data_IF_259258344161
#
_entry.id   IF_259258344161
#
_cell.length_a   1.000
_cell.length_b   1.000
_cell.length_c   1.000
_cell.angle_alpha   90.00
_cell.angle_beta   90.00
_cell.angle_gamma   90.00
#
_symmetry.space_group_name_H-M   'P 1'
#
loop_
_entity.id
_entity.type
_entity.pdbx_description
1 polymer ?
#
# COMPACT_ATOMS: atom_id res chain seq x y z
N UNK A 1 -13.19 14.67 3.39
CA UNK A 1 -12.96 15.33 2.93
C UNK A 1 -12.29 15.43 1.27
N UNK A 2 -11.80 14.30 0.62
CA UNK A 2 -10.87 13.80 -0.77
C UNK A 2 -12.39 13.72 -1.51
N UNK A 3 -13.36 13.29 -1.38
CA UNK A 3 -14.66 13.32 -1.80
C UNK A 3 -15.70 14.68 -1.79
N UNK A 4 -15.46 15.13 -0.71
CA UNK A 4 -16.36 16.82 -0.78
C UNK A 4 -15.49 17.70 -1.47
N UNK A 5 -14.02 17.79 -1.78
CA UNK A 5 -13.17 18.63 -1.94
C UNK A 5 -12.59 18.32 -3.70
N UNK A 6 -12.59 17.19 -4.18
CA UNK A 6 -12.10 17.00 -5.68
C UNK A 6 -13.36 15.65 -6.46
N UNK A 7 -13.66 16.01 -7.58
CA UNK A 7 -14.43 15.92 -8.60
C UNK A 7 -13.79 14.50 -8.68
N UNK A 8 -15.12 13.87 -8.52
CA UNK A 8 -15.10 12.33 -9.03
C UNK A 8 -14.32 11.62 -10.34
N UNK A 9 -14.06 12.63 -10.88
CA UNK A 9 -13.23 12.66 -12.08
C UNK A 9 -11.79 12.43 -12.13
N UNK A 10 -11.62 13.31 -11.05
CA UNK A 10 -9.82 13.97 -10.33
C UNK A 10 -9.37 12.47 -9.28
N UNK A 11 -10.44 12.05 -9.12
CA UNK A 11 -10.09 11.26 -7.74
C UNK A 11 -9.00 10.25 -8.08
N UNK A 12 -8.37 9.68 -9.25
CA UNK A 12 -7.69 8.82 -9.39
C UNK A 12 -6.11 9.38 -9.50
N UNK A 13 -6.13 10.43 -10.04
CA UNK A 13 -5.34 11.70 -10.20
C UNK A 13 -5.11 11.58 -9.05
N UNK A 14 -5.71 12.66 -8.22
CA UNK A 14 -5.14 12.65 -6.57
C UNK A 14 -3.90 11.74 -6.66
N UNK A 15 -5.11 10.48 -6.01
CA UNK A 15 -4.20 9.30 -5.16
C UNK A 15 -2.87 8.96 -6.26
N UNK A 16 -2.47 9.16 -7.76
CA UNK A 16 -1.41 8.96 -8.47
C UNK A 16 -0.48 10.14 -7.64
N UNK A 17 -0.87 11.44 -7.47
CA UNK A 17 -0.22 12.72 -7.39
C UNK A 17 0.41 12.48 -5.80
N UNK A 18 -0.48 11.83 -5.16
CA UNK A 18 -0.17 11.61 -3.66
C UNK A 18 0.89 10.94 -3.57
N UNK A 19 0.39 9.32 -3.82
CA UNK A 19 1.82 8.61 -3.97
C UNK A 19 3.17 8.95 -4.68
N UNK A 20 3.05 9.82 -5.67
CA UNK A 20 4.41 10.20 -6.34
C UNK A 20 4.90 10.62 -5.05
N UNK A 21 4.41 12.05 -4.38
CA UNK A 21 4.65 12.77 -3.75
C UNK A 21 5.69 11.66 -2.38
N UNK A 22 4.69 10.84 -1.80
CA UNK A 22 4.94 9.85 -0.80
C UNK A 22 6.38 9.25 -1.00
N UNK A 23 6.22 8.24 -1.67
CA UNK A 23 7.24 7.51 -2.39
C UNK A 23 8.57 8.50 -2.63
N UNK A 24 8.22 9.92 -3.43
CA UNK A 24 9.55 10.79 -3.63
C UNK A 24 10.32 11.29 -2.05
N UNK A 25 9.23 11.30 -0.56
CA UNK A 25 9.38 11.27 0.32
C UNK A 25 10.32 10.17 1.12
N UNK A 26 9.62 8.95 0.68
CA UNK A 26 10.07 7.65 1.12
C UNK A 26 11.61 7.15 0.79
N UNK A 27 12.22 7.60 0.07
CA UNK A 27 13.68 7.60 -1.01
C UNK A 27 14.26 8.69 0.07
N UNK A 28 14.18 10.09 0.30
CA UNK A 28 14.59 11.15 0.99
C UNK A 28 14.72 10.76 2.46
N UNK A 29 13.87 10.63 2.65
CA UNK A 29 13.46 10.69 4.50
C UNK A 29 14.39 9.84 5.19
N UNK A 30 14.74 8.88 4.72
CA UNK A 30 15.87 7.46 5.49
C UNK A 30 17.14 8.32 5.77
N UNK A 31 17.71 9.35 4.39
CA UNK A 31 18.60 9.80 4.14
C UNK A 31 19.03 10.87 4.88
N UNK A 32 17.73 11.42 5.28
CA UNK A 32 17.86 12.82 5.97
C UNK A 32 18.00 12.61 7.43
N UNK A 33 17.15 11.66 7.32
CA UNK A 33 17.34 11.27 9.29
C UNK A 33 18.36 10.78 9.69
N UNK A 34 18.95 10.11 8.59
CA UNK A 34 20.65 9.53 8.71
C UNK A 34 21.70 11.34 8.79
N UNK A 35 21.52 11.80 8.40
CA UNK A 35 22.26 12.79 7.98
C UNK A 35 22.50 14.07 9.67
N UNK A 36 20.93 13.94 9.52
CA UNK A 36 21.05 15.11 10.93
C UNK A 36 21.00 14.33 11.78
N UNK A 37 21.13 12.92 11.78
CA UNK A 37 21.37 12.11 13.43
C UNK A 37 23.07 12.19 13.35
N UNK A 38 23.91 12.26 12.13
CA UNK A 38 25.40 11.78 12.06
C UNK A 38 25.86 13.49 12.50
N UNK A 39 25.20 14.46 11.78
CA UNK A 39 25.43 16.07 12.19
C UNK A 39 25.59 16.53 13.68
N UNK A 40 24.02 16.11 14.40
CA UNK A 40 23.85 16.95 15.00
C UNK A 40 22.91 15.64 16.31
N UNK A 41 23.19 14.44 16.61
CA UNK A 41 23.26 13.75 17.08
C UNK A 41 21.97 13.20 17.21
N UNK A 42 21.30 12.19 17.83
CA UNK A 42 20.24 11.47 18.26
C UNK A 42 19.07 12.56 19.16
N UNK A 43 19.16 13.15 20.07
CA UNK A 43 18.77 14.30 20.62
C UNK A 43 18.16 15.60 19.94
N UNK A 44 19.42 16.11 19.05
CA UNK A 44 19.03 16.80 17.76
C UNK A 44 17.62 16.38 16.41
N UNK A 45 18.14 14.90 16.52
CA UNK A 45 16.96 14.25 15.52
C UNK A 45 15.43 14.37 16.13
N UNK A 46 14.94 13.97 17.81
CA UNK A 46 14.05 13.62 18.18
C UNK A 46 13.51 15.00 18.10
N UNK A 47 14.33 16.29 18.10
CA UNK A 47 13.67 17.48 18.32
C UNK A 47 13.34 17.87 16.87
N UNK A 48 14.21 17.81 15.97
CA UNK A 48 13.83 17.92 14.49
C UNK A 48 12.87 17.04 14.35
N UNK A 49 12.23 16.19 14.46
CA UNK A 49 11.24 14.93 14.04
C UNK A 49 9.84 15.62 15.10
N UNK A 50 9.81 16.05 15.92
CA UNK A 50 9.06 16.49 17.11
C UNK A 50 8.51 18.25 16.77
N UNK A 51 9.54 18.67 15.40
CA UNK A 51 8.66 19.92 14.97
C UNK A 51 8.38 20.17 13.74
N UNK A 52 9.05 18.86 13.04
CA UNK A 52 7.82 18.02 11.66
C UNK A 52 6.44 18.15 11.85
N UNK A 53 6.15 17.27 12.98
CA UNK A 53 4.50 17.43 13.62
C UNK A 53 4.19 18.05 13.91
N UNK A 54 4.83 18.91 14.54
CA UNK A 54 4.33 20.23 14.96
C UNK A 54 3.92 20.75 14.21
N UNK A 55 4.74 21.39 12.87
CA UNK A 55 4.72 22.16 11.50
C UNK A 55 3.16 20.99 10.82
N UNK A 56 3.29 19.94 10.97
CA UNK A 56 2.20 19.09 9.94
C UNK A 56 0.92 19.80 10.99
N UNK A 57 0.90 19.78 12.20
CA UNK A 57 -0.31 19.63 13.03
C UNK A 57 -0.96 21.35 12.48
N UNK A 58 0.23 22.17 12.26
CA UNK A 58 -0.45 23.51 12.52
C UNK A 58 -0.92 23.70 10.81
N UNK A 59 -0.11 22.95 9.76
CA UNK A 59 -0.69 23.08 8.84
C UNK A 59 -2.04 22.50 8.31
N UNK A 60 -2.07 21.58 8.75
CA UNK A 60 -3.71 20.77 9.27
C UNK A 60 -4.75 21.52 9.62
N UNK A 61 -4.54 22.43 10.48
CA UNK A 61 -5.17 23.21 11.40
C UNK A 61 -6.29 24.32 10.34
N UNK A 62 -4.69 25.07 9.54
CA UNK A 62 -5.49 25.76 8.62
C UNK A 62 -6.48 25.14 7.65
N UNK A 63 -6.94 23.83 7.58
CA UNK A 63 -7.40 23.47 6.24
C UNK A 63 -8.92 23.63 6.66
N UNK A 64 -9.38 24.42 5.82
CA UNK A 64 -10.69 25.10 6.05
C UNK A 64 -11.70 23.84 5.01
N UNK A 65 -13.08 23.22 5.94
CA UNK A 65 -13.51 21.93 5.28
C UNK A 65 -14.64 22.42 5.33
N UNK A 66 -14.95 23.29 4.41
CA UNK A 66 -16.48 23.71 3.69
C UNK A 66 -17.14 22.64 4.07
N UNK A 67 -18.28 22.23 5.22
CA UNK A 67 -19.21 20.86 5.64
C UNK A 67 -20.03 21.74 6.23
N UNK A 68 -21.42 21.39 5.48
CA UNK A 68 -22.41 21.99 6.44
C UNK A 68 -22.13 21.85 7.70
N UNK A 69 -22.53 22.70 8.63
CA UNK A 69 -22.45 22.44 10.45
C UNK A 69 -23.44 20.95 10.32
N UNK A 70 -22.52 20.22 11.02
CA UNK A 70 -22.83 18.59 11.27
C UNK A 70 -23.38 18.71 12.35
N UNK A 71 -24.83 18.54 12.75
CA UNK A 71 -25.73 18.38 13.71
C UNK A 71 -24.73 17.49 15.07
N UNK A 72 -24.65 18.09 16.16
CA UNK A 72 -24.10 17.94 17.17
C UNK A 72 -24.25 16.13 17.76
N UNK A 73 -23.94 14.85 16.59
CA UNK A 73 -23.82 13.42 16.83
C UNK A 73 -23.41 13.57 18.36
N UNK A 74 -23.81 12.99 19.27
CA UNK A 74 -23.27 12.73 20.11
C UNK A 74 -21.98 11.78 19.86
N UNK A 75 -20.87 12.48 21.10
CA UNK A 75 -19.83 11.18 20.83
C UNK A 75 -20.21 9.56 21.09
N UNK A 76 -20.35 9.28 20.07
CA UNK A 76 -20.43 8.02 19.74
C UNK A 76 -19.30 7.01 20.17
N UNK A 77 -19.02 6.15 21.07
CA UNK A 77 -18.03 5.27 21.46
C UNK A 77 -17.35 5.28 20.24
N UNK A 78 -16.31 4.82 19.60
CA UNK A 78 -15.16 4.70 19.01
C UNK A 78 -15.67 2.94 18.36
N UNK A 79 -16.20 2.14 19.04
CA UNK A 79 -16.28 0.45 18.84
C UNK A 79 -17.59 0.67 18.37
N UNK A 80 -18.15 1.92 18.54
CA UNK A 80 -19.90 1.80 17.42
C UNK A 80 -20.17 2.40 15.90
N UNK A 81 -19.05 3.12 15.83
CA UNK A 81 -18.62 3.35 14.56
C UNK A 81 -17.88 2.82 14.18
N UNK A 82 -16.82 1.76 14.91
CA UNK A 82 -16.33 0.43 13.54
C UNK A 82 -17.67 -0.33 13.57
N UNK A 83 -18.29 -0.59 14.10
CA UNK A 83 -19.17 -1.34 14.30
C UNK A 83 -20.42 -1.20 12.95
N UNK A 84 -20.51 0.73 13.22
CA UNK A 84 -21.33 0.83 11.84
C UNK A 84 -20.60 0.78 10.93
N UNK A 85 -19.57 1.04 10.27
CA UNK A 85 -18.70 0.97 9.54
C UNK A 85 -18.38 -0.68 8.76
N UNK A 86 -18.75 -1.13 9.76
CA UNK A 86 -18.43 -2.94 9.56
C UNK A 86 -20.23 -3.14 9.15
N UNK A 87 -21.32 -3.24 9.85
CA UNK A 87 -22.32 -3.34 9.11
C UNK A 87 -23.24 -2.57 7.90
N UNK A 88 -22.26 -1.34 7.66
CA UNK A 88 -22.34 -0.66 5.81
C UNK A 88 -21.68 -1.65 5.44
N UNK A 89 -20.63 -2.62 5.21
CA UNK A 89 -19.55 -3.06 4.63
C UNK A 89 -20.31 -4.05 4.29
N UNK A 90 -21.13 -4.71 4.95
CA UNK A 90 -21.56 -6.43 4.94
C UNK A 90 -23.14 -5.86 4.17
N UNK A 91 -23.78 -5.05 4.11
CA UNK A 91 -24.77 -4.59 3.26
C UNK A 91 -23.99 -4.25 1.76
N UNK A 92 -22.95 -3.49 1.88
CA UNK A 92 -22.40 -3.55 0.43
C UNK A 92 -21.22 -4.34 0.00
N UNK A 93 -21.70 -5.53 -0.90
CA UNK A 93 -21.09 -6.99 -1.22
C UNK A 93 -19.61 -6.13 -2.03
N UNK A 94 -19.86 -5.14 -3.15
CA UNK A 94 -18.62 -4.58 -3.25
C UNK A 94 -17.15 -4.31 -2.22
N UNK A 95 -17.64 -3.55 -0.83
CA UNK A 95 -16.57 -3.16 -0.29
C UNK A 95 -16.25 -3.92 0.76
N UNK A 96 -16.97 -5.04 0.70
CA UNK A 96 -16.94 -6.73 1.65
C UNK A 96 -15.74 -7.19 1.40
N UNK A 97 -15.68 -7.46 -0.19
CA UNK A 97 -14.83 -8.09 -1.40
C UNK A 97 -13.57 -7.32 -1.02
N UNK A 98 -13.52 -5.86 -0.95
CA UNK A 98 -12.52 -5.16 -1.22
C UNK A 98 -11.59 -4.95 0.14
N UNK A 99 -12.55 -5.46 1.27
CA UNK A 99 -12.23 -5.61 2.03
C UNK A 99 -11.23 -7.10 2.63
N UNK A 100 -11.81 -8.01 2.04
CA UNK A 100 -11.31 -9.18 2.22
C UNK A 100 -10.12 -9.47 1.02
N UNK A 101 -10.08 -8.46 0.05
CA UNK A 101 -8.90 -8.58 -0.73
C UNK A 101 -8.22 -7.79 -0.19
N UNK A 102 -7.99 -6.96 0.60
CA UNK A 102 -7.38 -6.08 1.19
C UNK A 102 -6.41 -6.95 2.51
N UNK A 103 -7.51 -7.60 3.01
CA UNK A 103 -6.61 -8.29 4.01
C UNK A 103 -6.09 -9.85 3.46
N UNK A 104 -6.12 -10.59 2.74
CA UNK A 104 -5.54 -11.28 1.77
C UNK A 104 -4.37 -10.93 1.54
N UNK A 105 -4.20 -9.50 0.93
CA UNK A 105 -2.79 -9.37 0.32
C UNK A 105 -1.62 -8.47 1.00
N UNK A 106 -2.14 -7.80 2.48
CA UNK A 106 -1.57 -8.00 3.41
C UNK A 106 -0.88 -8.52 4.20
N UNK A 107 -1.88 -9.62 4.31
CA UNK A 107 -1.60 -11.21 4.77
C UNK A 107 0.07 -11.53 4.26
N UNK A 108 -0.44 -11.65 2.45
CA UNK A 108 0.89 -12.28 1.83
C UNK A 108 2.30 -11.23 1.79
N UNK A 109 1.48 -9.90 1.33
CA UNK A 109 3.16 -9.12 1.95
C UNK A 109 3.42 -8.97 2.82
N UNK A 110 2.94 -9.62 4.31
CA UNK A 110 3.65 -9.46 5.21
C UNK A 110 5.16 -10.44 5.26
N UNK A 111 4.77 -11.96 4.43
CA UNK A 111 5.83 -12.64 4.35
C UNK A 111 6.98 -12.05 3.32
N UNK A 112 6.51 -11.04 2.77
CA UNK A 112 7.55 -10.68 1.65
C UNK A 112 8.70 -9.60 2.49
N UNK A 113 7.31 -8.82 3.03
CA UNK A 113 8.08 -7.77 4.08
C UNK A 113 9.37 -8.44 4.82
N UNK A 114 8.93 -9.48 5.37
CA UNK A 114 9.67 -10.26 6.35
C UNK A 114 10.60 -10.96 5.73
N UNK A 115 11.07 -10.68 4.53
CA UNK A 115 12.16 -11.42 3.96
C UNK A 115 12.76 -10.77 3.72
N UNK A 116 12.74 -9.26 3.11
CA UNK A 116 13.65 -8.16 2.72
C UNK A 116 14.68 -7.85 3.03
N UNK A 117 14.72 -7.73 4.42
CA UNK A 117 16.18 -7.13 5.23
C UNK A 117 17.10 -8.34 5.29
N UNK A 118 16.52 -9.60 5.31
CA UNK A 118 17.14 -10.79 4.88
C UNK A 118 17.81 -10.81 3.39
N UNK A 119 17.44 -10.34 2.71
CA UNK A 119 18.02 -10.40 1.32
C UNK A 119 19.67 -9.77 1.42
N UNK A 120 19.59 -8.73 2.02
CA UNK A 120 20.94 -7.96 2.33
C UNK A 120 22.17 -8.90 2.51
N UNK A 121 21.84 -10.13 3.50
CA UNK A 121 22.79 -11.02 3.51
C UNK A 121 22.90 -12.40 2.25
N UNK A 122 21.65 -12.53 2.03
CA UNK A 122 21.92 -13.43 0.97
C UNK A 122 22.47 -12.99 -0.34
N UNK A 123 22.14 -11.35 -0.59
CA UNK A 123 23.30 -11.34 -1.79
C UNK A 123 24.12 -10.42 -1.31
N UNK A 124 24.73 -10.70 -0.03
CA UNK A 124 26.27 -9.53 0.68
C UNK A 124 27.32 -10.26 -0.35
N UNK A 125 27.79 -10.92 -1.12
CA UNK A 125 28.64 -11.24 -1.85
C UNK A 125 28.98 -10.69 -3.00
N UNK A 126 27.54 -10.16 -4.05
CA UNK A 126 26.98 -9.73 -4.93
C UNK A 126 27.33 -8.08 -4.80
N UNK A 127 26.16 -7.69 -3.34
CA UNK A 127 25.94 -6.41 -3.30
C UNK A 127 25.64 -5.89 -1.65
N UNK A 128 26.74 -5.32 -1.19
CA UNK A 128 26.46 -5.34 0.49
C UNK A 128 25.59 -4.38 1.08
N UNK A 129 24.68 -3.67 -0.02
CA UNK A 129 23.78 -2.97 0.42
C UNK A 129 22.05 -3.85 0.00
N UNK A 130 21.86 -4.68 -0.31
CA UNK A 130 21.04 -4.85 -1.48
C UNK A 130 19.25 -4.34 -0.73
N UNK A 131 19.07 -4.82 0.10
CA UNK A 131 17.63 -4.11 0.89
C UNK A 131 17.90 -2.34 1.25
N UNK A 132 18.64 -1.54 1.22
CA UNK A 132 18.84 -0.56 0.42
C UNK A 132 18.56 0.02 -0.92
N UNK A 133 19.10 -0.61 -1.94
CA UNK A 133 19.37 -1.05 -2.77
C UNK A 133 17.42 -1.51 -3.49
N UNK A 134 16.82 -2.21 -2.85
CA UNK A 134 15.59 -2.80 -3.26
C UNK A 134 14.43 -2.28 -2.78
N UNK A 135 14.35 -1.21 -1.81
CA UNK A 135 13.63 -0.04 -1.29
C UNK A 135 13.36 1.37 -2.66
N UNK A 136 14.81 1.57 -2.98
CA UNK A 136 15.45 2.61 -3.82
C UNK A 136 14.48 1.84 -5.11
N UNK A 137 14.73 1.00 -5.58
CA UNK A 137 14.05 0.31 -6.62
C UNK A 137 12.36 -0.01 -6.77
N UNK A 138 12.07 -0.36 -5.98
CA UNK A 138 10.39 -0.16 -5.25
C UNK A 138 9.65 0.70 -5.67
N UNK A 139 10.79 2.14 -4.95
CA UNK A 139 9.74 3.52 -5.03
C UNK A 139 10.34 3.84 -6.00
N UNK A 140 11.43 3.77 -7.06
CA UNK A 140 11.11 4.33 -8.37
C UNK A 140 10.35 3.29 -9.45
N UNK A 141 9.73 2.47 -9.11
CA UNK A 141 8.94 1.74 -9.62
C UNK A 141 7.37 2.71 -9.50
N UNK A 142 7.46 2.86 -8.10
CA UNK A 142 5.75 3.58 -8.09
C UNK A 142 6.14 4.72 -7.92
N UNK A 143 7.12 5.43 -8.15
CA UNK A 143 7.06 7.11 -8.99
C UNK A 143 6.73 6.91 -10.55
N UNK A 144 7.39 6.11 -11.07
CA UNK A 144 7.14 5.72 -12.52
C UNK A 144 6.20 5.46 -12.89
N UNK A 145 5.19 4.43 -12.42
CA UNK A 145 3.96 3.89 -12.87
C UNK A 145 2.63 4.81 -12.48
N UNK A 146 3.09 5.99 -11.10
CA UNK A 146 2.03 6.98 -10.51
C UNK A 146 2.51 8.00 -11.99
N UNK A 147 3.66 8.70 -12.21
CA UNK A 147 3.53 9.59 -13.06
C UNK A 147 2.41 8.87 -14.36
N UNK A 148 3.23 7.94 -14.88
CA UNK A 148 2.56 7.33 -16.26
C UNK A 148 0.97 7.33 -16.05
N UNK A 149 0.04 6.84 -14.83
CA UNK A 149 -1.07 6.72 -14.69
C UNK A 149 -1.62 8.33 -14.68
N UNK A 150 -0.96 9.15 -13.99
CA UNK A 150 -1.18 10.75 -13.66
C UNK A 150 -1.50 11.38 -15.22
N UNK A 151 -0.68 10.98 -15.84
CA UNK A 151 -0.26 11.52 -17.17
C UNK A 151 -1.80 11.13 -18.26
N UNK A 152 -2.00 9.81 -17.73
CA UNK A 152 -2.80 8.74 -18.73
C UNK A 152 -4.40 9.07 -18.35
N UNK A 153 -4.26 9.69 -16.94
CA UNK A 153 -5.91 10.27 -16.21
C UNK A 153 -6.42 11.41 -16.58
N UNK A 154 -5.63 12.43 -17.31
CA UNK A 154 -5.79 13.76 -17.13
C UNK A 154 -6.62 13.85 -18.28
N UNK A 155 -7.80 14.89 -18.00
CA UNK A 155 -9.04 14.72 -18.74
C UNK A 155 -9.91 13.79 -19.73
N UNK A 156 -9.48 12.40 -18.64
CA UNK A 156 -10.49 11.41 -19.41
C UNK A 156 -11.06 11.00 -18.36
N UNK A 157 -12.59 11.36 -18.37
CA UNK A 157 -13.74 10.21 -17.83
C UNK A 157 -13.28 8.98 -17.49
N UNK A 158 -12.32 7.95 -16.76
CA UNK A 158 -12.26 6.40 -16.86
C UNK A 158 -13.48 6.03 -15.78
N UNK A 159 -13.57 5.20 -16.04
CA UNK A 159 -14.90 4.32 -15.17
C UNK A 159 -13.44 3.37 -14.31
N UNK A 160 -13.50 3.28 -13.02
CA UNK A 160 -12.54 2.42 -12.11
C UNK A 160 -13.03 1.59 -12.54
N UNK A 161 -12.36 0.27 -12.85
CA UNK A 161 -12.67 -1.04 -13.26
C UNK A 161 -12.01 -2.09 -12.07
N UNK A 162 -12.80 -2.32 -11.43
CA UNK A 162 -12.41 -4.05 -10.44
C UNK A 162 -11.71 -4.66 -11.23
N UNK A 163 -11.38 -5.30 -12.53
CA UNK A 163 -10.95 -5.63 -13.32
C UNK A 163 -9.16 -5.41 -13.48
N UNK A 164 -9.42 -3.94 -13.78
CA UNK A 164 -7.86 -3.41 -13.61
C UNK A 164 -7.53 -3.55 -12.54
N UNK A 165 -7.85 -3.22 -11.26
CA UNK A 165 -7.37 -3.63 -9.85
C UNK A 165 -7.02 -4.84 -9.99
N UNK A 166 -7.84 -5.52 -9.93
CA UNK A 166 -7.25 -7.06 -9.62
C UNK A 166 -5.76 -7.22 -10.89
N UNK A 167 -6.19 -6.85 -12.18
CA UNK A 167 -5.04 -7.24 -13.09
C UNK A 167 -3.56 -7.06 -12.02
N UNK A 168 -3.56 -5.27 -12.15
CA UNK A 168 -2.41 -4.89 -11.03
C UNK A 168 -2.01 -6.02 -9.95
N UNK A 169 -2.86 -6.30 -9.38
CA UNK A 169 -2.50 -7.28 -8.12
C UNK A 169 -2.11 -8.33 -8.60
N UNK A 170 -2.41 -9.26 -9.48
CA UNK A 170 -2.15 -10.51 -10.49
C UNK A 170 -0.15 -9.93 -11.39
N UNK A 171 -0.15 -9.12 -11.51
CA UNK A 171 1.15 -8.52 -12.12
C UNK A 171 2.29 -8.19 -11.00
N UNK A 172 1.43 -7.82 -9.73
CA UNK A 172 2.51 -7.62 -8.69
C UNK A 172 2.77 -8.87 -7.98
N UNK A 173 1.94 -9.66 -8.06
CA UNK A 173 2.12 -11.21 -7.77
C UNK A 173 3.30 -12.01 -8.14
N UNK A 174 3.18 -12.07 -9.66
CA UNK A 174 3.72 -12.03 -10.94
C UNK A 174 5.10 -11.92 -10.72
N UNK A 175 5.69 -10.25 -10.23
CA UNK A 175 6.94 -9.53 -10.05
C UNK A 175 7.31 -10.12 -8.83
N UNK A 176 6.92 -10.67 -8.09
CA UNK A 176 7.25 -11.19 -6.53
C UNK A 176 7.51 -12.57 -7.06
N UNK A 177 6.61 -13.52 -7.27
CA UNK A 177 7.36 -14.38 -8.12
C UNK A 177 8.62 -14.68 -9.09
N UNK A 178 8.75 -13.60 -10.05
CA UNK A 178 9.85 -13.75 -10.52
C UNK A 178 11.17 -13.50 -10.22
N UNK A 179 11.03 -12.98 -8.79
CA UNK A 179 12.30 -11.87 -7.98
C UNK A 179 13.01 -13.85 -7.52
N UNK A 180 12.55 -14.80 -7.27
CA UNK A 180 13.23 -16.07 -6.62
C UNK A 180 13.44 -17.04 -8.01
N UNK A 181 12.56 -16.92 -8.83
CA UNK A 181 12.85 -17.88 -10.42
C UNK A 181 13.83 -17.05 -11.24
N UNK A 182 14.11 -15.42 -10.98
CA UNK A 182 14.98 -15.25 -11.34
C UNK A 182 16.62 -15.18 -11.20
N UNK A 183 16.43 -15.15 -9.61
CA UNK A 183 17.80 -15.72 -9.10
C UNK A 183 18.09 -17.42 -9.23
N UNK A 184 17.48 -18.20 -9.06
CA UNK A 184 17.56 -19.42 -9.34
C UNK A 184 18.14 -19.41 -10.78
N UNK A 185 18.06 -19.10 -11.79
CA UNK A 185 18.11 -19.48 -13.08
C UNK A 185 19.44 -18.30 -13.43
N UNK A 186 19.63 -16.73 -12.64
CA UNK A 186 20.78 -16.23 -12.72
C UNK A 186 21.15 -15.59 -11.36
N UNK A 187 22.16 -16.20 -10.74
CA UNK A 187 22.27 -15.25 -9.71
C UNK A 187 22.72 -14.50 -9.94
N UNK A 188 22.38 -12.99 -10.28
CA UNK A 188 22.51 -11.61 -9.94
C UNK A 188 21.54 -10.31 -9.17
N UNK A 189 21.93 -10.06 -8.24
CA UNK A 189 21.51 -9.50 -7.25
C UNK A 189 21.29 -7.88 -8.36
N UNK A 190 21.85 -7.18 -9.05
CA UNK A 190 21.69 -6.31 -9.69
C UNK A 190 20.09 -6.50 -10.58
N UNK A 191 20.38 -7.39 -11.01
CA UNK A 191 19.00 -7.81 -12.21
C UNK A 191 17.75 -8.37 -11.22
N UNK A 192 17.89 -8.91 -10.02
CA UNK A 192 17.09 -8.89 -9.18
C UNK A 192 16.36 -7.26 -8.55
N UNK A 193 17.18 -6.36 -9.22
CA UNK A 193 16.00 -5.26 -8.83
C UNK A 193 14.95 -4.45 -10.08
N UNK A 194 15.11 -4.87 -11.31
CA UNK A 194 14.04 -4.93 -12.28
C UNK A 194 12.65 -5.70 -11.40
N UNK A 195 12.52 -6.78 -11.25
CA UNK A 195 11.29 -7.20 -10.90
C UNK A 195 11.07 -6.57 -9.16
N UNK A 196 11.95 -5.95 -8.68
CA UNK A 196 11.32 -5.08 -7.66
C UNK A 196 10.83 -3.66 -8.19
N UNK A 197 11.61 -2.73 -9.07
CA UNK A 197 11.14 -1.98 -9.29
C UNK A 197 9.30 -2.02 -10.01
N UNK A 198 9.29 -3.50 -10.70
CA UNK A 198 7.96 -3.96 -10.99
C UNK A 198 6.82 -4.19 -9.92
N UNK A 199 7.30 -4.84 -9.16
CA UNK A 199 6.53 -4.76 -7.11
C UNK A 199 6.00 -3.18 -7.06
N UNK A 200 6.92 -2.60 -6.82
CA UNK A 200 6.74 -1.23 -6.52
C UNK A 200 5.63 -0.49 -7.61
N UNK A 201 6.05 -0.40 -8.73
CA UNK A 201 4.95 -0.27 -9.80
C UNK A 201 3.67 -0.87 -9.56
N UNK A 202 3.37 -2.12 -9.55
CA UNK A 202 2.02 -2.29 -10.28
C UNK A 202 1.48 -2.69 -8.49
N UNK A 203 1.61 -2.61 -7.55
CA UNK A 203 1.47 -2.55 -6.16
C UNK A 203 0.98 -1.02 -6.06
N UNK A 204 1.58 -0.43 -6.43
CA UNK A 204 0.85 1.34 -6.27
C UNK A 204 -0.09 1.37 -7.36
N UNK A 205 0.07 0.78 -8.64
CA UNK A 205 -1.76 1.05 -9.58
C UNK A 205 -2.33 0.22 -8.46
N UNK A 206 -2.16 -1.25 -8.02
CA UNK A 206 -3.53 -1.58 -7.48
C UNK A 206 -3.89 -0.26 -5.90
N UNK A 207 -2.61 -0.05 -5.50
CA UNK A 207 -3.54 0.68 -4.58
C UNK A 207 -4.22 2.27 -5.11
N UNK A 208 -3.35 2.71 -6.27
CA UNK A 208 -4.25 3.57 -6.64
C UNK A 208 -6.18 3.61 -7.19
N UNK A 209 -6.47 2.15 -8.00
CA UNK A 209 -7.60 1.79 -8.35
C UNK A 209 -8.44 1.32 -7.10
N UNK A 210 -7.44 0.43 -6.07
CA UNK A 210 -8.41 0.12 -4.66
C UNK A 210 -9.10 1.43 -4.43
N UNK A 211 -8.09 2.51 -3.78
CA UNK A 211 -8.39 3.63 -2.98
C UNK A 211 -9.59 4.49 -4.17
N UNK A 212 -9.66 4.59 -5.47
CA UNK A 212 -10.40 5.05 -6.25
C UNK A 212 -11.87 4.69 -6.40
N UNK A 213 -11.93 3.02 -6.15
CA UNK A 213 -13.14 2.16 -5.93
C UNK A 213 -13.24 3.01 -4.51
N UNK A 214 -12.85 2.58 -3.18
CA UNK A 214 -13.58 2.60 -2.06
C UNK A 214 -14.14 4.04 -2.36
N UNK A 215 -13.05 5.21 -2.51
CA UNK A 215 -13.97 6.45 -2.35
C UNK A 215 -14.86 7.18 -3.53
N UNK A 216 -15.20 5.95 -4.39
CA UNK A 216 -16.42 6.16 -5.17
C UNK A 216 -17.35 5.12 -4.82
N UNK A 217 -17.21 4.53 -3.98
CA UNK A 217 -18.07 3.61 -3.99
C UNK A 217 -19.31 3.61 -2.49
N UNK A 218 -18.30 4.42 -1.94
CA UNK A 218 -18.64 4.25 -0.49
C UNK A 218 -19.72 5.70 -0.48
N UNK A 219 -20.82 5.77 0.12
CA UNK A 219 -21.67 6.99 1.00
C UNK A 219 -20.56 8.07 1.72
N UNK A 220 -20.54 9.71 1.34
CA UNK A 220 -20.00 10.31 1.98
C UNK A 220 -19.21 10.45 3.08
N UNK A 221 -20.74 10.12 3.67
CA UNK A 221 -20.97 9.90 5.61
C UNK A 221 -20.08 8.83 6.06
N UNK A 222 -20.32 7.86 5.11
CA UNK A 222 -19.68 6.29 5.60
C UNK A 222 -18.15 6.12 5.43
N UNK A 223 -17.46 7.55 4.33
CA UNK A 223 -16.11 7.05 4.02
C UNK A 223 -15.39 7.08 4.95
N UNK A 224 -15.41 7.77 6.12
CA UNK A 224 -14.14 7.95 7.00
C UNK A 224 -14.41 6.26 8.28
N UNK A 225 -15.70 5.88 8.49
CA UNK A 225 -15.88 4.68 9.13
C UNK A 225 -15.21 3.12 7.95
N UNK A 226 -15.86 3.29 7.12
CA UNK A 226 -15.00 2.36 5.92
C UNK A 226 -13.43 2.32 6.10
N UNK A 227 -12.74 3.59 5.91
CA UNK A 227 -11.28 3.60 5.73
C UNK A 227 -11.25 3.23 6.74
N UNK A 228 -11.36 3.51 8.02
CA UNK A 228 -11.22 3.22 9.47
C UNK A 228 -10.98 1.15 9.43
N UNK A 229 -12.21 0.81 9.11
CA UNK A 229 -12.22 -0.85 9.34
C UNK A 229 -11.14 -1.34 8.33
N UNK A 230 -11.13 -0.60 7.24
CA UNK A 230 -10.10 -1.13 5.87
C UNK A 230 -8.64 -1.45 6.71
N UNK A 231 -8.43 -0.25 6.85
CA UNK A 231 -6.93 -0.23 7.76
C UNK A 231 -6.85 -0.98 8.67
N UNK A 232 -7.65 -0.86 9.64
CA UNK A 232 -7.89 -1.72 11.13
C UNK A 232 -7.58 -3.51 10.65
N UNK A 233 -8.39 -3.88 10.07
CA UNK A 233 -8.72 -5.20 9.51
C UNK A 233 -7.32 -5.37 8.84
N UNK A 234 -7.02 -4.71 7.82
CA UNK A 234 -6.10 -4.92 6.62
C UNK A 234 -4.72 -4.77 7.48
N UNK A 235 -4.49 -4.04 8.12
CA UNK A 235 -3.32 -3.90 9.27
C UNK A 235 -3.24 -4.93 9.97
N UNK A 236 -4.10 -5.72 10.78
CA UNK A 236 -4.31 -7.05 11.67
C UNK A 236 -3.70 -8.09 11.34
N UNK A 237 -3.53 -7.88 9.52
CA UNK A 237 -3.94 -9.10 8.90
C UNK A 237 -2.22 -9.58 8.61
N UNK A 238 -1.32 -8.12 8.83
CA UNK A 238 0.16 -8.26 8.91
C UNK A 238 0.94 -8.40 9.43
N UNK A 239 0.51 -8.57 11.27
CA UNK A 239 1.28 -9.15 12.32
C UNK A 239 0.46 -10.88 12.04
N UNK A 240 -0.60 -11.38 11.88
CA UNK A 240 -0.77 -12.35 12.10
C UNK A 240 -0.18 -13.81 10.53
N UNK A 241 -0.12 -12.89 9.13
CA UNK A 241 1.12 -13.52 8.36
C UNK A 241 2.27 -13.44 9.06
N UNK A 242 3.11 -12.19 9.61
CA UNK A 242 4.62 -12.47 9.52
C UNK A 242 4.83 -13.23 10.71
N UNK A 243 3.33 -13.85 11.76
CA UNK A 243 3.95 -14.80 12.31
C UNK A 243 4.73 -16.40 12.18
N UNK A 244 2.73 -16.14 10.86
CA UNK A 244 2.85 -17.63 10.02
C UNK A 244 4.06 -18.31 9.31
N UNK A 245 4.25 -17.20 8.66
CA UNK A 245 6.03 -16.95 7.60
C UNK A 245 6.79 -17.58 8.37
N UNK A 246 6.98 -16.07 9.38
CA UNK A 246 8.46 -16.48 10.51
C UNK A 246 8.83 -17.90 11.06
N UNK A 247 7.89 -18.42 11.32
CA UNK A 247 7.84 -20.45 11.20
C UNK A 247 8.21 -20.78 10.19
N UNK A 248 8.03 -20.55 8.86
CA UNK A 248 8.76 -21.48 7.50
C UNK A 248 9.85 -20.76 7.25
N UNK A 249 9.98 -19.07 7.51
CA UNK A 249 11.29 -18.62 7.31
C UNK A 249 12.27 -19.12 6.91
N UNK A 250 13.22 -19.38 5.72
CA UNK A 250 14.59 -19.65 5.93
C UNK A 250 15.27 -18.40 5.13
N UNK A 251 16.17 -17.72 6.00
CA UNK A 251 17.13 -16.70 5.39
C UNK A 251 18.26 -17.46 4.07
N UNK A 252 18.38 -18.61 4.16
CA UNK A 252 18.95 -19.02 3.20
C UNK A 252 18.43 -19.51 1.59
N UNK A 253 16.95 -19.18 1.88
CA UNK A 253 16.37 -19.36 0.48
C UNK A 253 15.22 -18.04 0.10
N UNK A 254 14.76 -18.31 -0.72
CA UNK A 254 13.46 -17.01 -1.03
C UNK A 254 12.23 -18.13 -1.00
N UNK A 255 11.50 -19.22 -0.42
CA UNK A 255 10.64 -19.55 -0.26
C UNK A 255 9.93 -19.63 0.19
N UNK A 256 9.68 -18.23 1.29
CA UNK A 256 8.70 -17.43 1.58
C UNK A 256 8.30 -16.26 0.72
N UNK A 257 9.49 -15.62 -0.24
CA UNK A 257 9.04 -14.80 -1.14
C UNK A 257 7.98 -15.58 -2.58
N UNK A 258 8.16 -16.14 -2.65
CA UNK A 258 7.83 -17.17 -3.82
C UNK A 258 6.17 -17.43 -3.34
N UNK A 259 6.40 -18.58 -2.32
CA UNK A 259 4.74 -18.33 -1.25
C UNK A 259 4.16 -17.06 -1.41
N UNK A 260 4.49 -15.87 -0.80
CA UNK A 260 3.81 -15.03 -0.77
C UNK A 260 3.46 -14.16 -1.87
N UNK A 261 4.15 -14.07 -3.51
CA UNK A 261 3.39 -13.88 -4.73
C UNK A 261 2.69 -14.62 -5.13
N UNK A 262 2.64 -16.60 -4.73
CA UNK A 262 1.65 -17.26 -5.17
C UNK A 262 0.27 -17.04 -4.67
N UNK A 263 0.28 -16.63 -2.96
CA UNK A 263 -0.82 -16.18 -2.67
C UNK A 263 -1.24 -14.86 -2.60
N UNK A 264 -0.48 -13.96 -3.06
CA UNK A 264 -1.29 -12.96 -4.02
C UNK A 264 -2.25 -13.06 -5.08
N UNK A 265 -1.79 -14.25 -5.95
CA UNK A 265 -2.14 -14.51 -7.34
C UNK A 265 -3.51 -15.24 -7.35
N UNK A 266 -3.75 -16.22 -6.03
CA UNK A 266 -4.38 -17.22 -5.69
C UNK A 266 -5.76 -16.23 -5.41
N UNK A 267 -5.14 -15.36 -3.99
CA UNK A 267 -6.49 -14.28 -3.64
C UNK A 267 -6.86 -13.87 -5.14
N UNK A 268 -6.61 -13.31 -6.04
CA UNK A 268 -7.36 -12.66 -6.93
C UNK A 268 -8.07 -14.19 -7.95
N UNK A 269 -7.62 -15.35 -7.50
CA UNK A 269 -8.59 -16.66 -8.77
C UNK A 269 -9.50 -16.87 -7.59
N UNK A 270 -9.33 -16.99 -6.29
CA UNK A 270 -10.58 -17.47 -5.53
C UNK A 270 -11.74 -16.40 -5.53
N UNK A 271 -11.36 -14.67 -5.71
CA UNK A 271 -12.19 -13.59 -5.49
C UNK A 271 -13.00 -13.92 -7.00
N UNK A 272 -12.22 -13.73 -8.35
CA UNK A 272 -13.19 -14.08 -9.29
C UNK A 272 -13.66 -15.61 -9.33
N UNK A 273 -13.79 -16.11 -8.94
CA UNK A 273 -14.37 -17.65 -8.71
C UNK A 273 -15.65 -17.18 -7.59
N UNK A 274 -15.68 -17.19 -6.64
CA UNK A 274 -16.74 -16.09 -5.37
C UNK A 274 -17.39 -15.36 -5.97
N UNK A 275 -17.15 -14.48 -6.88
CA UNK A 275 -18.10 -13.68 -7.09
C UNK A 275 -18.81 -14.12 -8.49
N UNK A 276 -18.28 -15.07 -9.26
CA UNK A 276 -18.72 -15.15 -10.03
C UNK A 276 -20.31 -16.41 -9.54
N UNK A 277 -20.22 -16.91 -8.87
CA UNK A 277 -21.05 -17.94 -7.74
C UNK A 277 -22.37 -17.20 -7.68
N UNK A 278 -21.99 -15.78 -6.77
CA UNK A 278 -22.81 -14.82 -6.99
C UNK A 278 -23.37 -14.09 -7.25
N UNK A 279 -22.88 -14.39 -8.90
CA UNK A 279 -24.02 -13.47 -9.69
C UNK A 279 -25.16 -14.50 -10.05
#
# INVERSE_FOLDING_TARGET
>A
MIKESISEEYIEMHFSRFTMVKETFSIASPSIGVLVWQLFGLKVSYMFNAATFLFSAYISSKIVIQLPPKEKKDKKFVFKQIAEGLQYMFKHKTIMYLLIISAMVNFFLSGYNLSMPYLNNYFSKEMSNFFGASLISESIGAISFSAINNRYSKGKKKDVSQNKMLLFLILSGLAIVLLPIQDALVKNAYLSLVPLALIGGFLTMFNIQFFTIVQKSVDSEYVGRVYSVIFTIAILFMPVGSLLFGFIFNSRNLFVVLISGIGIIMTVLLYKVFVNINK
#
